data_IF_071323803261
#
_entry.id   IF_071323803261
#
_cell.length_a   1.000
_cell.length_b   1.000
_cell.length_c   1.000
_cell.angle_alpha   90.00
_cell.angle_beta   90.00
_cell.angle_gamma   90.00
#
_symmetry.space_group_name_H-M   'P 1'
#
loop_
_entity.id
_entity.type
_entity.pdbx_description
1 polymer ?
#
# COMPACT_ATOMS: atom_id res chain seq x y z
N UNK A 1 13.82 8.74 2.18
CA UNK A 1 13.69 7.83 1.21
C UNK A 1 14.79 6.34 2.21
N UNK A 2 15.90 6.87 2.66
CA UNK A 2 16.93 5.93 2.75
C UNK A 2 16.09 4.39 3.63
N UNK A 3 14.94 4.68 4.39
CA UNK A 3 14.62 3.23 4.83
C UNK A 3 14.07 2.38 3.44
N UNK A 4 13.61 2.82 2.53
CA UNK A 4 13.01 2.17 1.45
C UNK A 4 14.35 1.69 0.45
N UNK A 5 15.26 2.15 0.54
CA UNK A 5 16.24 1.65 -0.34
C UNK A 5 17.04 0.80 0.70
N UNK A 6 17.03 0.71 1.53
CA UNK A 6 17.91 -0.09 2.96
C UNK A 6 17.33 -1.71 3.04
N UNK A 7 16.33 -1.63 2.75
CA UNK A 7 15.12 -2.62 3.13
C UNK A 7 14.60 -3.23 4.25
N UNK A 8 15.15 -1.96 5.19
CA UNK A 8 15.00 -1.84 6.78
C UNK A 8 13.31 -1.77 6.79
N UNK A 9 12.40 -2.91 6.79
CA UNK A 9 11.17 -2.91 6.71
C UNK A 9 10.28 -2.79 8.27
N UNK A 10 10.92 -3.28 9.28
CA UNK A 10 10.74 -3.01 10.45
C UNK A 10 11.18 -1.50 11.51
N UNK A 11 11.60 -1.04 10.87
CA UNK A 11 11.55 0.74 10.83
C UNK A 11 10.77 1.75 10.15
N UNK A 12 9.74 1.07 9.04
CA UNK A 12 8.75 1.33 8.02
C UNK A 12 7.63 1.49 9.18
N UNK A 13 7.05 2.86 8.99
CA UNK A 13 5.12 2.97 9.26
C UNK A 13 4.67 3.20 7.84
N UNK A 14 3.69 1.66 8.54
CA UNK A 14 3.07 1.55 6.88
C UNK A 14 1.57 1.53 7.59
N UNK A 15 0.63 1.52 6.59
CA UNK A 15 -0.98 1.36 6.83
C UNK A 15 -1.25 0.09 5.85
N UNK A 16 -1.89 -0.88 6.56
CA UNK A 16 -2.42 -1.57 5.01
C UNK A 16 -3.74 -1.23 5.15
N UNK A 17 -4.04 -1.15 4.02
CA UNK A 17 -5.93 -1.01 3.45
C UNK A 17 -6.57 -2.16 2.62
N UNK A 18 -7.56 -2.32 2.49
CA UNK A 18 -8.10 -3.30 1.86
C UNK A 18 -9.59 -2.23 1.20
N UNK A 19 -9.68 -2.53 0.01
CA UNK A 19 -10.56 -1.45 -0.67
C UNK A 19 -11.71 -2.58 -0.67
N UNK A 20 -12.72 -1.37 -0.18
CA UNK A 20 -14.05 -2.44 0.20
C UNK A 20 -15.61 -1.66 -1.06
N UNK A 21 -16.40 -2.80 -1.23
CA UNK A 21 -17.13 -2.22 -2.49
C UNK A 21 -18.27 -1.51 -1.59
N UNK A 22 -18.74 -0.66 -2.52
CA UNK A 22 -20.11 0.31 -2.21
C UNK A 22 -20.92 0.03 -1.07
N UNK A 23 -21.25 -1.36 -1.51
CA UNK A 23 -22.54 -2.18 -0.66
C UNK A 23 -21.94 -2.03 0.72
N UNK A 24 -20.67 -2.43 1.28
CA UNK A 24 -20.31 -2.86 2.47
C UNK A 24 -20.50 -1.43 3.26
N UNK A 25 -21.58 -0.99 4.20
CA UNK A 25 -21.72 -0.18 5.56
C UNK A 25 -20.82 -0.16 6.25
N UNK A 26 -20.87 1.14 7.16
CA UNK A 26 -19.84 1.17 8.16
C UNK A 26 -20.49 0.59 9.28
N UNK A 27 -21.85 0.32 9.15
CA UNK A 27 -22.70 -0.97 9.89
C UNK A 27 -22.05 -1.92 10.25
N UNK A 28 -22.09 -3.03 8.50
CA UNK A 28 -21.36 -4.17 8.49
C UNK A 28 -19.85 -4.15 8.97
N UNK A 29 -19.10 -3.55 8.91
CA UNK A 29 -17.76 -3.02 9.54
C UNK A 29 -17.65 -3.67 10.98
N UNK A 30 -18.62 -2.55 11.35
CA UNK A 30 -18.78 -2.75 13.02
C UNK A 30 -19.11 -3.87 13.69
N UNK A 31 -19.83 -4.40 12.86
CA UNK A 31 -20.90 -5.55 13.28
C UNK A 31 -19.26 -6.76 13.44
N UNK A 32 -18.52 -6.49 11.93
CA UNK A 32 -17.34 -7.55 11.87
C UNK A 32 -16.09 -7.59 12.65
N UNK A 33 -16.09 -5.98 13.16
CA UNK A 33 -14.79 -6.11 14.14
C UNK A 33 -15.24 -6.29 15.43
N UNK A 34 -16.83 -6.35 15.85
CA UNK A 34 -16.85 -7.03 16.83
C UNK A 34 -17.10 -8.32 17.18
N UNK A 35 -17.25 -9.30 15.85
CA UNK A 35 -17.05 -10.45 15.73
C UNK A 35 -15.51 -11.20 16.08
N UNK A 36 -14.86 -10.13 15.40
CA UNK A 36 -13.32 -10.93 15.48
C UNK A 36 -13.03 -10.19 17.09
N UNK A 37 -13.20 -9.61 17.57
CA UNK A 37 -12.96 -9.16 18.93
C UNK A 37 -13.81 -10.78 20.27
N UNK A 38 -14.69 -10.79 19.62
CA UNK A 38 -15.33 -11.80 20.50
C UNK A 38 -14.82 -13.39 20.49
N UNK A 39 -14.24 -13.66 19.02
CA UNK A 39 -13.27 -14.68 18.81
C UNK A 39 -11.85 -15.10 19.37
N UNK A 40 -11.28 -13.76 18.79
CA UNK A 40 -9.55 -13.67 18.74
C UNK A 40 -9.39 -12.21 18.99
N UNK A 41 -10.01 -10.96 19.30
CA UNK A 41 -9.36 -9.92 20.20
C UNK A 41 -8.09 -9.82 19.82
N UNK A 42 -7.49 -9.47 19.03
CA UNK A 42 -6.07 -9.01 18.17
C UNK A 42 -5.80 -7.92 18.83
N UNK A 43 -4.34 -7.61 18.78
CA UNK A 43 -4.26 -6.44 20.02
C UNK A 43 -3.79 -5.43 18.68
N UNK A 44 -4.16 -5.87 17.56
CA UNK A 44 -4.15 -4.19 16.65
C UNK A 44 -5.83 -3.69 16.57
N UNK A 45 -6.39 -4.47 16.49
CA UNK A 45 -7.99 -4.32 16.38
C UNK A 45 -8.43 -3.11 16.73
N UNK A 46 -8.07 -2.50 17.67
CA UNK A 46 -8.53 -1.32 17.92
C UNK A 46 -7.94 0.13 16.60
N UNK A 47 -6.92 -0.44 16.09
CA UNK A 47 -6.73 0.39 15.02
C UNK A 47 -7.27 0.34 14.04
N UNK A 48 -7.93 -0.52 13.48
CA UNK A 48 -8.91 -0.87 12.47
C UNK A 48 -9.74 0.34 12.33
N UNK A 49 -9.65 1.00 11.20
CA UNK A 49 -10.48 1.77 10.96
C UNK A 49 -11.54 2.11 9.53
N UNK A 50 -12.52 2.34 9.32
CA UNK A 50 -13.22 2.39 8.01
C UNK A 50 -13.50 3.87 7.60
N UNK A 51 -13.13 4.29 6.78
CA UNK A 51 -12.87 5.76 6.15
C UNK A 51 -12.57 6.02 4.23
N UNK A 52 -13.02 7.20 4.15
CA UNK A 52 -13.05 7.26 2.87
C UNK A 52 -11.73 7.43 2.55
N UNK A 53 -10.82 7.39 1.24
CA UNK A 53 -9.85 7.79 0.96
C UNK A 53 -9.40 7.76 -0.64
N UNK A 54 -9.09 9.46 -0.74
CA UNK A 54 -8.44 9.97 -2.13
C UNK A 54 -7.40 10.06 -2.27
N UNK A 55 -6.62 9.41 -3.53
CA UNK A 55 -5.61 9.71 -3.60
C UNK A 55 -5.24 11.27 -4.25
N UNK A 56 -6.10 11.56 -4.80
CA UNK A 56 -5.57 12.76 -5.96
C UNK A 56 -4.76 11.90 -7.09
N UNK A 57 -4.08 13.21 -7.73
CA UNK A 57 -3.44 13.12 -8.72
C UNK A 57 -2.07 11.84 -8.55
N UNK A 58 -2.02 10.93 -9.03
CA UNK A 58 -0.74 10.51 -8.84
C UNK A 58 -0.26 9.78 -10.36
N UNK A 59 0.73 9.30 -9.99
CA UNK A 59 2.12 8.93 -11.11
C UNK A 59 1.77 7.36 -10.42
N UNK A 60 1.74 5.89 -11.53
CA UNK A 60 2.67 5.05 -10.68
C UNK A 60 3.15 3.86 -12.05
N UNK A 61 3.90 2.96 -11.32
CA UNK A 61 4.31 1.86 -12.47
C UNK A 61 4.14 0.74 -11.83
N UNK A 62 4.42 -0.63 -12.91
CA UNK A 62 4.23 -1.84 -12.16
C UNK A 62 5.51 -1.99 -12.20
N UNK A 63 5.95 -2.85 -10.92
CA UNK A 63 7.22 -3.31 -10.67
C UNK A 63 7.16 -4.79 -10.91
N UNK A 64 7.59 -5.62 -11.40
CA UNK A 64 7.62 -7.21 -11.85
C UNK A 64 9.13 -7.89 -10.97
N UNK A 65 8.98 -8.60 -10.10
CA UNK A 65 10.55 -8.95 -9.42
C UNK A 65 9.82 -8.80 -8.18
N UNK A 66 11.22 -9.80 -6.82
CA UNK A 66 10.70 -9.50 -5.49
C UNK A 66 10.67 -8.10 -5.06
N UNK A 67 10.24 -8.02 -4.04
CA UNK A 67 10.19 -6.61 -3.16
C UNK A 67 11.55 -5.75 -2.64
N UNK A 68 12.47 -6.90 -2.88
CA UNK A 68 13.78 -6.42 -2.33
C UNK A 68 14.19 -5.61 -3.34
N UNK A 69 13.84 -5.59 -4.82
CA UNK A 69 14.27 -4.87 -6.39
C UNK A 69 13.55 -4.00 -6.72
N UNK A 70 12.78 -3.46 -5.76
CA UNK A 70 11.88 -1.95 -5.98
C UNK A 70 12.49 -1.00 -5.95
N UNK A 71 13.72 -0.75 -5.58
CA UNK A 71 14.55 0.72 -5.12
C UNK A 71 14.59 1.34 -6.69
N UNK A 72 14.47 0.48 -7.72
CA UNK A 72 15.40 1.32 -9.36
C UNK A 72 13.92 1.90 -9.71
N UNK A 73 12.75 0.79 -9.24
CA UNK A 73 11.49 1.02 -9.80
C UNK A 73 10.66 2.05 -9.41
N UNK A 74 11.20 2.63 -8.07
CA UNK A 74 10.77 3.67 -7.05
C UNK A 74 11.19 5.16 -7.99
N UNK A 75 12.57 4.75 -8.10
CA UNK A 75 13.03 5.73 -8.47
C UNK A 75 12.97 6.50 -9.73
N UNK A 76 12.65 5.19 -10.84
CA UNK A 76 11.73 5.58 -11.90
C UNK A 76 10.25 6.42 -11.61
N UNK A 77 9.57 5.77 -10.95
CA UNK A 77 8.18 7.17 -10.72
C UNK A 77 8.65 8.38 -10.19
N UNK A 78 9.65 8.77 -9.11
CA UNK A 78 10.15 9.66 -8.75
C UNK A 78 10.91 10.87 -9.91
N UNK A 79 11.79 10.18 -10.87
CA UNK A 79 12.02 10.97 -11.48
C UNK A 79 10.91 10.84 -12.93
N UNK A 80 10.01 10.30 -12.83
CA UNK A 80 8.94 10.86 -13.69
C UNK A 80 8.33 12.26 -13.73
N UNK A 81 7.96 12.09 -11.99
CA UNK A 81 7.26 13.39 -11.44
C UNK A 81 8.04 14.48 -11.39
N UNK A 82 9.49 14.67 -11.35
CA UNK A 82 10.28 15.43 -11.18
C UNK A 82 10.32 15.89 -12.77
N UNK A 83 10.71 15.04 -13.45
CA UNK A 83 11.06 15.52 -15.37
C UNK A 83 9.35 16.18 -15.55
N UNK A 84 8.30 15.92 -14.96
CA UNK A 84 7.14 16.93 -15.65
C UNK A 84 6.92 18.05 -14.40
N UNK A 85 8.11 18.48 -13.93
CA UNK A 85 7.41 19.78 -13.15
C UNK A 85 6.68 19.30 -12.13
N UNK A 86 6.63 18.46 -11.59
CA UNK A 86 5.74 18.10 -10.19
C UNK A 86 6.45 17.74 -9.41
N UNK A 87 5.79 17.67 -7.83
CA UNK A 87 6.26 17.12 -6.35
C UNK A 87 5.67 16.41 -6.11
N UNK A 88 6.72 15.16 -5.09
CA UNK A 88 6.19 14.27 -4.83
C UNK A 88 5.28 15.01 -3.42
N UNK A 89 4.01 14.11 -3.34
CA UNK A 89 3.49 14.19 -2.46
C UNK A 89 2.74 13.47 -1.54
N UNK A 90 2.25 12.99 -0.27
CA UNK A 90 1.43 12.02 0.87
C UNK A 90 2.56 11.06 0.66
N UNK A 91 1.79 10.10 0.39
CA UNK A 91 2.73 8.61 1.10
C UNK A 91 2.57 7.92 -0.21
N UNK A 92 3.57 7.10 -0.34
CA UNK A 92 3.68 6.12 -1.38
C UNK A 92 3.01 5.36 -0.96
N UNK A 93 2.01 4.57 -2.18
CA UNK A 93 1.19 3.48 -2.19
C UNK A 93 1.46 2.45 -3.04
N UNK A 94 1.29 1.09 -2.64
CA UNK A 94 2.06 -0.60 -3.24
C UNK A 94 0.41 -0.85 -3.48
N UNK A 95 0.21 -1.36 -4.63
CA UNK A 95 -1.17 -2.27 -4.78
C UNK A 95 -0.35 -3.79 -4.98
N UNK A 96 -0.53 -4.92 -4.67
CA UNK A 96 0.13 -5.91 -4.41
C UNK A 96 -1.12 -7.15 -5.28
N UNK A 97 -0.39 -7.38 -6.65
CA UNK A 97 -1.35 -7.95 -7.79
C UNK A 97 -1.03 -9.49 -7.46
N UNK A 98 -0.16 -10.12 -6.64
CA UNK A 98 0.32 -11.13 -6.99
C UNK A 98 0.24 -11.80 -5.89
N UNK A 99 -0.75 -13.32 -5.27
CA UNK A 99 0.00 -13.60 -4.08
C UNK A 99 1.40 -14.47 -3.55
N UNK A 100 2.00 -14.06 -2.56
CA UNK A 100 3.34 -14.21 -2.80
C UNK A 100 3.39 -15.41 -2.15
N UNK A 101 2.48 -16.20 -1.80
CA UNK A 101 2.41 -17.83 -1.77
C UNK A 101 2.28 -18.62 -2.67
N UNK A 102 2.01 -18.51 -3.77
CA UNK A 102 1.58 -18.80 -5.24
C UNK A 102 2.54 -18.58 -6.26
N UNK A 103 3.50 -17.60 -6.13
CA UNK A 103 3.79 -17.48 -7.50
C UNK A 103 5.45 -17.08 -7.19
N UNK A 104 6.64 -17.57 -7.96
CA UNK A 104 7.87 -17.52 -7.55
C UNK A 104 8.02 -15.76 -7.29
N UNK A 105 9.64 -15.51 -7.04
CA UNK A 105 9.09 -14.00 -6.55
C UNK A 105 9.58 -13.14 -7.91
N UNK A 106 10.46 -13.57 -8.76
CA UNK A 106 10.41 -13.01 -10.26
C UNK A 106 9.32 -12.86 -10.92
N UNK A 107 8.15 -13.18 -10.79
CA UNK A 107 6.75 -13.14 -10.87
C UNK A 107 5.69 -12.36 -10.32
N UNK A 108 6.26 -11.81 -9.17
CA UNK A 108 5.38 -10.43 -8.29
C UNK A 108 5.36 -9.97 -9.12
N UNK A 109 4.04 -9.15 -9.23
CA UNK A 109 3.58 -7.74 -9.81
C UNK A 109 2.92 -7.09 -8.63
N UNK A 110 3.43 -5.71 -8.30
CA UNK A 110 3.17 -4.85 -7.95
C UNK A 110 3.19 -3.60 -8.41
N UNK A 111 1.72 -2.59 -8.01
CA UNK A 111 2.23 -0.99 -8.61
C UNK A 111 2.81 -0.74 -7.52
N UNK A 112 3.53 0.70 -7.75
CA UNK A 112 3.81 1.38 -7.08
C UNK A 112 3.08 2.86 -7.26
N UNK A 113 2.68 3.14 -6.67
CA UNK A 113 1.86 4.82 -6.77
C UNK A 113 2.03 5.95 -5.38
N UNK A 114 2.51 7.18 -6.60
CA UNK A 114 3.31 7.96 -5.78
C UNK A 114 2.35 9.14 -5.73
N UNK A 115 1.60 9.98 -4.44
CA UNK A 115 0.94 11.27 -4.89
C UNK A 115 1.75 12.17 -5.34
N UNK A 116 1.35 13.21 -6.08
CA UNK A 116 1.84 14.23 -6.89
C UNK A 116 0.91 15.58 -7.20
N UNK A 117 2.06 16.41 -6.99
CA UNK A 117 1.33 18.04 -7.47
C UNK A 117 1.76 18.89 -8.05
#
# INVERSE_FOLDING_TARGET
MSLFTMGKKDEWKWTLMIMQPEIVTKKMVQEAIEQVKVKKNPVSLPLVRFESFSEGKSAQIMHIGPFSEEGPTIEKVHSFIEDNGSQLTGKQHEIYLSDIRRSAPEKWKTIIRQPMS
#
